data_IF_250865182009
#
_entry.id   IF_250865182009
#
_cell.length_a   1.000
_cell.length_b   1.000
_cell.length_c   1.000
_cell.angle_alpha   90.00
_cell.angle_beta   90.00
_cell.angle_gamma   90.00
#
_symmetry.space_group_name_H-M   'P 1'
#
loop_
_entity.id
_entity.type
_entity.pdbx_description
1 polymer ?
#
# COMPACT_ATOMS: atom_id res chain seq x y z
N UNK A 1 -1.83 4.35 23.54
CA UNK A 1 -1.60 4.00 22.07
C UNK A 1 -1.90 2.53 21.53
N UNK A 2 -2.90 1.76 21.07
CA UNK A 2 -2.85 0.37 20.62
C UNK A 2 -2.26 -0.03 19.36
N UNK A 3 -1.60 -1.16 19.46
CA UNK A 3 -0.71 -1.37 18.00
C UNK A 3 -0.88 -3.08 18.40
N UNK A 4 -1.21 -3.44 16.76
CA UNK A 4 -1.32 -4.70 16.20
C UNK A 4 -0.07 -4.95 15.53
N UNK A 5 0.44 -6.20 15.68
CA UNK A 5 1.26 -6.82 14.73
C UNK A 5 0.74 -7.12 13.41
N UNK A 6 0.92 -6.64 12.49
CA UNK A 6 0.50 -6.61 10.66
C UNK A 6 1.15 -8.26 10.72
N UNK A 7 -0.28 -8.73 10.26
CA UNK A 7 -0.25 -10.28 9.54
C UNK A 7 0.64 -10.07 8.26
N UNK A 8 1.80 -11.62 8.86
CA UNK A 8 2.71 -11.60 7.85
C UNK A 8 1.79 -12.04 6.75
N UNK A 9 2.33 -11.12 5.56
CA UNK A 9 2.10 -10.75 4.18
C UNK A 9 3.10 -11.36 3.32
N UNK A 10 4.00 -11.95 4.31
CA UNK A 10 4.93 -12.89 2.80
C UNK A 10 5.26 -14.19 3.83
N UNK A 11 4.74 -15.52 2.52
CA UNK A 11 4.95 -16.82 2.81
C UNK A 11 6.76 -17.27 4.09
N UNK A 12 6.74 -17.82 4.86
CA UNK A 12 8.01 -17.74 5.59
C UNK A 12 9.22 -18.43 4.51
N UNK A 13 8.41 -19.25 3.18
CA UNK A 13 9.70 -19.76 2.08
C UNK A 13 9.60 -18.48 1.03
N UNK A 14 9.96 -17.26 1.49
CA UNK A 14 9.70 -16.44 -0.13
C UNK A 14 11.09 -16.07 -0.13
N UNK A 15 11.39 -15.80 -1.77
CA UNK A 15 12.44 -16.16 -2.36
C UNK A 15 12.63 -14.63 -3.36
N UNK A 16 13.64 -13.86 -2.88
CA UNK A 16 14.00 -12.96 -3.89
C UNK A 16 14.87 -13.29 -5.26
N UNK A 17 14.71 -12.93 -6.25
CA UNK A 17 15.46 -13.17 -7.55
C UNK A 17 16.47 -11.94 -8.04
N UNK A 18 17.76 -11.97 -7.86
CA UNK A 18 18.31 -10.85 -8.16
C UNK A 18 19.21 -10.66 -9.06
N UNK A 19 20.31 -10.07 -10.13
CA UNK A 19 20.95 -10.06 -11.38
C UNK A 19 22.12 -9.51 -10.89
N UNK A 20 23.21 -9.86 -10.47
CA UNK A 20 24.41 -9.44 -10.45
C UNK A 20 25.11 -8.52 -11.59
N UNK A 21 26.35 -7.77 -11.70
CA UNK A 21 26.76 -6.96 -12.51
C UNK A 21 27.07 -8.08 -13.76
N UNK A 22 27.24 -8.78 -13.39
CA UNK A 22 27.79 -9.79 -14.43
C UNK A 22 26.56 -10.85 -15.04
N UNK A 23 25.70 -10.17 -14.64
CA UNK A 23 24.21 -11.05 -15.28
C UNK A 23 23.62 -12.37 -15.00
N UNK A 24 24.47 -12.95 -13.63
CA UNK A 24 24.19 -14.04 -13.09
C UNK A 24 22.63 -13.98 -12.09
N UNK A 25 22.21 -14.77 -11.88
CA UNK A 25 20.65 -14.76 -11.50
C UNK A 25 21.68 -15.53 -9.94
N UNK A 26 21.28 -14.83 -9.01
CA UNK A 26 21.27 -15.04 -7.49
C UNK A 26 19.89 -15.04 -6.68
N UNK A 27 19.20 -15.74 -6.27
CA UNK A 27 18.33 -16.51 -5.37
C UNK A 27 18.86 -16.06 -3.87
N UNK A 28 18.30 -15.33 -3.47
CA UNK A 28 18.53 -14.63 -1.51
C UNK A 28 17.26 -15.40 -1.02
N UNK A 29 17.14 -15.74 0.41
CA UNK A 29 16.01 -15.68 1.24
C UNK A 29 15.82 -14.72 2.23
N UNK A 30 15.23 -13.72 2.06
CA UNK A 30 14.97 -12.42 3.04
C UNK A 30 15.07 -12.78 4.71
N UNK A 31 15.39 -12.74 5.26
CA UNK A 31 15.00 -12.99 7.08
C UNK A 31 13.65 -11.86 7.08
N UNK A 32 12.69 -12.18 6.80
CA UNK A 32 11.65 -11.80 7.45
C UNK A 32 11.60 -11.67 8.72
N UNK A 33 11.99 -10.46 9.16
CA UNK A 33 11.30 -10.19 10.63
C UNK A 33 9.94 -10.58 11.16
N UNK A 34 9.59 -11.66 11.51
CA UNK A 34 8.21 -11.80 12.25
C UNK A 34 7.88 -10.54 13.19
N UNK A 35 7.33 -10.07 13.19
CA UNK A 35 6.56 -8.67 14.45
C UNK A 35 7.10 -7.84 14.33
N UNK A 36 8.32 -6.90 13.28
CA UNK A 36 8.76 -5.51 13.51
C UNK A 36 7.94 -4.84 12.92
N UNK A 37 6.66 -4.68 12.52
CA UNK A 37 5.72 -3.81 12.16
C UNK A 37 4.12 -3.89 12.39
N UNK A 38 3.79 -2.54 13.13
CA UNK A 38 2.57 -2.37 13.70
C UNK A 38 1.63 -1.38 13.32
N UNK A 39 0.41 -1.39 13.31
CA UNK A 39 -0.58 -1.05 13.20
C UNK A 39 -1.68 -0.65 13.89
N UNK A 40 -2.13 0.47 14.00
CA UNK A 40 -3.10 0.65 15.18
C UNK A 40 -4.02 1.77 15.25
N UNK A 41 -4.26 2.33 16.42
CA UNK A 41 -4.85 3.88 16.89
C UNK A 41 -4.41 4.50 18.12
N UNK A 42 -4.19 5.47 17.94
CA UNK A 42 -3.91 6.57 19.16
C UNK A 42 -5.35 6.63 20.26
N UNK A 43 -4.79 5.61 21.64
CA UNK A 43 -5.76 6.01 22.45
C UNK A 43 -6.53 7.73 22.80
N UNK A 44 -7.73 7.42 23.20
CA UNK A 44 -8.17 8.95 23.11
C UNK A 44 -8.95 9.89 21.95
N UNK A 45 -7.95 9.28 20.95
CA UNK A 45 -8.36 10.07 19.49
C UNK A 45 -9.01 9.18 18.45
N UNK A 46 -10.68 9.74 18.19
CA UNK A 46 -11.31 8.84 17.17
C UNK A 46 -10.51 9.42 15.62
N UNK A 47 -10.76 8.68 14.89
CA UNK A 47 -10.40 8.56 13.16
C UNK A 47 -8.70 8.90 13.17
N UNK A 48 -8.39 8.58 13.96
CA UNK A 48 -6.07 8.66 14.21
C UNK A 48 -6.12 6.79 13.38
N UNK A 49 -4.96 7.07 13.06
CA UNK A 49 -4.00 5.30 12.41
C UNK A 49 -3.01 5.69 12.39
N UNK A 50 -2.18 4.63 12.78
CA UNK A 50 -0.80 4.50 13.56
C UNK A 50 0.02 3.33 12.37
N UNK A 51 0.87 3.82 11.84
CA UNK A 51 1.73 2.34 11.11
C UNK A 51 3.42 2.80 11.63
N UNK A 52 3.58 1.85 12.67
CA UNK A 52 5.61 1.84 12.71
C UNK A 52 5.71 0.71 12.40
N UNK A 53 7.57 0.55 12.06
CA UNK A 53 8.22 -0.58 12.04
C UNK A 53 9.60 -0.39 12.71
N UNK A 54 9.81 -1.26 13.51
CA UNK A 54 10.85 -1.01 14.60
C UNK A 54 12.09 -2.42 13.64
N UNK A 55 12.06 -2.46 12.76
CA UNK A 55 13.10 -3.54 11.91
C UNK A 55 14.32 -3.05 11.99
N UNK A 56 14.46 -1.37 11.19
CA UNK A 56 16.00 -0.94 11.48
C UNK A 56 15.93 0.24 12.45
N UNK A 57 15.33 0.74 13.71
CA UNK A 57 14.68 1.51 14.34
C UNK A 57 13.32 1.63 13.64
N UNK A 58 12.74 2.62 14.69
CA UNK A 58 11.69 3.22 15.04
C UNK A 58 11.53 4.17 14.17
N UNK A 59 10.33 3.71 12.97
CA UNK A 59 10.11 4.58 11.47
C UNK A 59 8.68 4.46 12.04
N UNK A 60 7.75 5.56 11.07
CA UNK A 60 6.72 5.23 10.82
C UNK A 60 5.62 6.80 10.63
N UNK A 61 4.49 6.46 10.62
CA UNK A 61 3.17 7.34 10.10
C UNK A 61 2.27 7.73 11.00
N UNK A 62 2.24 8.88 11.23
CA UNK A 62 0.87 8.96 12.28
C UNK A 62 -0.15 10.00 11.89
N UNK A 63 -1.78 9.32 12.00
CA UNK A 63 -2.53 9.97 11.62
C UNK A 63 -3.26 10.25 12.41
N UNK A 64 -3.63 12.18 12.69
CA UNK A 64 -4.54 12.20 14.16
C UNK A 64 -5.81 13.62 13.36
N UNK A 65 -6.26 14.06 13.85
CA UNK A 65 -7.13 15.05 13.41
C UNK A 65 -6.72 16.30 12.90
N UNK A 66 -5.78 16.24 13.57
CA UNK A 66 -4.74 17.68 13.12
C UNK A 66 -3.24 17.68 12.36
N UNK A 67 -3.67 16.61 11.44
CA UNK A 67 -2.67 16.67 10.70
C UNK A 67 -1.90 14.87 10.58
N UNK A 68 -0.77 14.78 9.30
CA UNK A 68 -0.34 13.14 9.80
C UNK A 68 1.64 13.86 9.91
N UNK A 69 1.65 12.87 10.40
CA UNK A 69 3.07 13.03 11.00
C UNK A 69 4.22 11.89 10.49
N UNK A 70 5.02 12.07 10.06
CA UNK A 70 6.79 11.02 10.33
C UNK A 70 7.44 10.73 11.07
N UNK A 71 7.79 10.10 11.41
CA UNK A 71 8.59 9.74 12.59
C UNK A 71 10.32 8.74 11.77
N UNK A 72 10.78 9.00 12.39
CA UNK A 72 12.27 8.43 11.76
C UNK A 72 13.56 8.67 12.87
N UNK A 73 14.54 7.25 12.69
CA UNK A 73 15.89 7.73 13.01
C UNK A 73 16.69 9.02 13.15
N UNK A 74 16.76 9.79 13.87
CA UNK A 74 18.04 11.04 13.60
C UNK A 74 19.73 10.42 12.89
N UNK A 75 19.55 10.84 11.57
CA UNK A 75 21.36 10.24 11.48
C UNK A 75 22.62 10.07 11.61
N UNK A 76 23.22 9.45 12.47
CA UNK A 76 24.89 9.03 13.12
C UNK A 76 24.21 10.21 14.63
N UNK A 77 22.87 9.70 14.98
CA UNK A 77 22.81 9.95 16.69
C UNK A 77 23.58 8.34 17.63
N UNK A 78 24.65 9.37 18.13
CA UNK A 78 24.86 8.19 19.36
C UNK A 78 23.58 7.83 20.68
N UNK A 79 22.64 8.89 20.64
CA UNK A 79 21.57 8.54 21.57
C UNK A 79 20.08 7.68 21.49
N UNK A 80 19.98 7.49 19.94
CA UNK A 80 18.92 6.81 19.51
C UNK A 80 17.88 7.86 19.69
N UNK A 81 18.36 8.77 19.03
CA UNK A 81 17.02 10.02 18.49
C UNK A 81 16.43 9.59 17.74
N UNK A 82 14.69 10.78 17.31
CA UNK A 82 14.04 10.78 16.28
C UNK A 82 13.48 11.86 16.60
N UNK A 83 13.00 12.00 14.71
CA UNK A 83 12.66 13.31 14.58
C UNK A 83 10.98 13.05 14.41
N UNK A 84 10.52 13.93 14.70
CA UNK A 84 9.14 13.78 14.62
C UNK A 84 8.33 15.01 13.65
N UNK A 85 7.90 14.94 12.31
CA UNK A 85 8.32 16.15 11.40
C UNK A 85 6.54 16.06 10.51
N UNK A 86 5.69 17.00 10.68
CA UNK A 86 4.22 17.15 9.74
C UNK A 86 4.52 16.84 8.24
N UNK A 87 3.76 16.09 7.90
CA UNK A 87 3.55 15.78 6.60
C UNK A 87 2.75 16.47 5.49
N UNK A 88 2.17 17.61 6.22
CA UNK A 88 1.36 18.85 5.83
C UNK A 88 2.56 19.49 4.50
N UNK A 89 3.65 18.99 4.58
CA UNK A 89 4.52 19.73 3.77
C UNK A 89 5.15 19.05 2.74
N UNK A 90 5.27 17.77 2.95
CA UNK A 90 5.54 16.56 1.82
C UNK A 90 4.57 17.13 0.55
N UNK A 91 4.87 17.99 -0.67
CA UNK A 91 3.79 17.61 -1.65
C UNK A 91 4.23 16.17 -2.16
N UNK A 92 3.10 15.49 -1.70
CA UNK A 92 2.72 14.44 -2.55
C UNK A 92 2.43 14.86 -3.79
N UNK A 93 3.06 15.11 -4.53
CA UNK A 93 2.70 14.89 -6.19
C UNK A 93 1.97 14.30 -6.17
N UNK A 94 0.42 15.05 -6.72
CA UNK A 94 -0.83 14.26 -7.31
C UNK A 94 -0.32 12.70 -7.59
N UNK A 95 -0.37 11.47 -7.36
CA UNK A 95 -0.25 10.23 -7.93
C UNK A 95 -1.20 10.24 -9.17
N UNK A 96 -0.58 10.94 -10.63
CA UNK A 96 -1.49 11.02 -11.55
C UNK A 96 -1.44 9.75 -11.86
N UNK A 97 -2.72 8.64 -11.45
CA UNK A 97 -2.88 7.27 -11.73
C UNK A 97 -3.01 7.96 -13.82
N UNK A 98 -2.33 6.87 -14.42
CA UNK A 98 -2.35 7.57 -16.16
C UNK A 98 -3.85 7.56 -16.43
N UNK A 99 -4.66 6.88 -15.83
CA UNK A 99 -6.16 7.01 -16.34
C UNK A 99 -6.57 8.70 -16.45
N UNK A 100 -7.10 9.07 -17.42
CA UNK A 100 -8.12 10.33 -17.44
C UNK A 100 -9.28 9.96 -16.56
N UNK A 101 -9.99 11.27 -16.35
CA UNK A 101 -10.88 11.13 -16.14
C UNK A 101 -12.14 11.29 -16.90
N UNK A 102 -11.78 10.87 -17.81
CA UNK A 102 -12.83 11.02 -19.00
C UNK A 102 -13.99 9.76 -18.92
N UNK A 103 -13.60 8.91 -18.21
CA UNK A 103 -14.91 7.65 -18.11
C UNK A 103 -15.33 8.11 -16.58
N UNK A 104 -15.74 8.87 -16.13
CA UNK A 104 -16.44 9.65 -14.71
C UNK A 104 -17.72 10.19 -15.17
N UNK A 105 -18.50 9.99 -16.39
CA UNK A 105 -19.40 10.83 -16.68
C UNK A 105 -20.66 9.89 -17.57
N UNK A 106 -20.71 8.67 -16.65
CA UNK A 106 -21.77 8.46 -16.95
C UNK A 106 -22.69 8.10 -15.70
N UNK A 107 -23.57 8.98 -14.85
CA UNK A 107 -25.03 8.72 -14.43
C UNK A 107 -25.43 9.52 -13.00
N UNK A 108 -25.24 10.98 -13.53
CA UNK A 108 -26.59 12.34 -12.28
C UNK A 108 -26.93 12.70 -13.74
N UNK A 109 -28.23 12.35 -14.14
CA UNK A 109 -29.04 13.42 -14.83
C UNK A 109 -29.81 12.63 -14.26
N UNK A 110 -31.08 13.44 -12.96
CA UNK A 110 -32.00 13.53 -12.64
C UNK A 110 -32.83 13.91 -13.77
N UNK A 111 -33.67 13.17 -14.95
CA UNK A 111 -34.74 13.52 -15.73
C UNK A 111 -35.54 12.26 -16.35
N UNK A 112 -36.33 12.27 -15.26
CA UNK A 112 -37.96 11.92 -16.21
C UNK A 112 -38.14 10.43 -16.13
N UNK A 113 -38.68 10.13 -15.88
CA UNK A 113 -39.81 8.27 -16.38
C UNK A 113 -40.07 8.58 -18.02
N UNK A 114 -39.13 7.43 -18.96
CA UNK A 114 -39.84 6.46 -19.66
C UNK A 114 -39.23 5.52 -20.29
N UNK A 115 -39.84 4.07 -19.52
CA UNK A 115 -39.39 3.02 -19.54
C UNK A 115 -39.72 2.65 -21.19
N UNK A 116 -38.74 2.32 -22.00
CA UNK A 116 -38.22 1.80 -23.12
C UNK A 116 -37.84 0.15 -22.57
N UNK A 117 -37.70 -0.64 -22.14
CA UNK A 117 -37.09 -1.65 -21.55
C UNK A 117 -37.37 -2.43 -23.00
N UNK A 118 -36.47 -2.59 -23.86
CA UNK A 118 -36.08 -4.25 -25.02
C UNK A 118 -36.08 -4.73 -24.16
N UNK A 119 -37.43 -5.89 -24.95
CA UNK A 119 -37.61 -6.95 -24.30
C UNK A 119 -36.66 -8.08 -24.31
N UNK A 120 -35.71 -7.68 -25.37
CA UNK A 120 -34.52 -8.31 -25.24
C UNK A 120 -33.71 -8.92 -23.59
N UNK A 121 -33.55 -7.38 -22.94
CA UNK A 121 -33.15 -7.24 -21.76
C UNK A 121 -33.76 -8.44 -20.64
N UNK A 122 -35.00 -8.45 -20.23
CA UNK A 122 -35.66 -9.43 -19.70
C UNK A 122 -35.23 -10.59 -19.44
N UNK A 123 -34.76 -11.47 -21.02
CA UNK A 123 -34.23 -12.04 -21.40
C UNK A 123 -32.71 -12.48 -21.06
N UNK A 124 -31.72 -11.84 -20.44
CA UNK A 124 -30.11 -11.96 -20.04
C UNK A 124 -30.51 -12.52 -18.97
N UNK A 125 -30.83 -14.17 -18.58
CA UNK A 125 -30.53 -14.39 -17.19
C UNK A 125 -29.03 -14.39 -17.05
N UNK A 126 -28.97 -13.92 -15.56
CA UNK A 126 -27.51 -13.77 -15.03
C UNK A 126 -27.25 -15.42 -15.12
N UNK A 127 -26.10 -15.71 -15.71
CA UNK A 127 -25.43 -16.74 -15.61
C UNK A 127 -25.43 -16.93 -13.97
N UNK A 128 -25.89 -18.38 -13.77
CA UNK A 128 -25.50 -18.88 -12.18
C UNK A 128 -23.69 -19.29 -12.01
N UNK A 129 -23.30 -17.89 -11.13
CA UNK A 129 -21.75 -18.08 -10.72
C UNK A 129 -21.41 -19.30 -10.11
N UNK A 130 -21.39 -20.22 -10.33
CA UNK A 130 -20.56 -21.50 -9.37
C UNK A 130 -20.08 -21.11 -8.50
N UNK A 131 -19.67 -21.65 -7.48
CA UNK A 131 -18.86 -20.97 -6.37
C UNK A 131 -17.81 -21.96 -6.48
N UNK A 132 -17.39 -21.81 -7.37
CA UNK A 132 -15.90 -22.09 -7.91
C UNK A 132 -14.71 -20.77 -7.99
N UNK A 133 -13.78 -21.26 -6.79
CA UNK A 133 -13.31 -19.95 -6.55
C UNK A 133 -12.13 -19.73 -7.77
N UNK A 134 -11.93 -18.76 -8.42
CA UNK A 134 -11.09 -18.05 -9.27
C UNK A 134 -9.86 -17.40 -8.84
N UNK A 135 -9.13 -17.45 -9.60
CA UNK A 135 -7.73 -16.65 -8.67
C UNK A 135 -7.70 -15.83 -9.80
N UNK A 136 -6.98 -15.03 -9.37
CA UNK A 136 -6.53 -13.34 -10.12
C UNK A 136 -4.89 -13.43 -9.69
N UNK A 137 -3.55 -13.64 -10.86
CA UNK A 137 -2.57 -13.11 -10.72
C UNK A 137 -2.50 -12.17 -10.71
N UNK A 138 -1.46 -11.77 -9.61
CA UNK A 138 -1.36 -10.38 -9.84
C UNK A 138 0.44 -9.68 -10.14
N UNK A 139 0.87 -9.33 -11.24
CA UNK A 139 2.06 -8.81 -11.16
C UNK A 139 2.54 -7.09 -10.98
N UNK A 140 3.23 -7.09 -10.47
CA UNK A 140 3.76 -5.36 -10.19
C UNK A 140 5.05 -5.24 -10.29
N UNK A 141 5.21 -4.59 -11.12
CA UNK A 141 6.02 -3.86 -12.47
C UNK A 141 7.01 -2.57 -11.72
N UNK A 142 7.63 -2.14 -11.03
CA UNK A 142 8.29 -0.91 -10.62
C UNK A 142 9.43 -0.60 -11.90
N UNK A 143 9.17 0.49 -12.50
CA UNK A 143 10.78 1.02 -13.21
C UNK A 143 11.93 1.08 -12.39
N UNK A 144 12.84 0.78 -13.21
CA UNK A 144 13.79 0.59 -12.45
C UNK A 144 14.49 2.21 -12.35
N UNK A 145 13.91 3.10 -12.77
CA UNK A 145 14.71 4.44 -12.47
C UNK A 145 14.35 4.88 -11.38
N UNK A 146 13.24 4.27 -10.51
CA UNK A 146 12.16 4.31 -9.77
C UNK A 146 13.09 3.85 -8.17
N UNK A 147 13.85 2.99 -8.55
CA UNK A 147 14.69 2.22 -7.45
C UNK A 147 15.60 3.25 -7.01
N UNK A 148 15.64 4.30 -6.36
CA UNK A 148 17.11 4.95 -5.88
C UNK A 148 17.95 3.66 -5.80
N UNK A 149 19.50 4.40 -6.45
CA UNK A 149 20.53 3.94 -6.49
C UNK A 149 21.25 4.15 -5.14
N UNK A 150 20.66 2.95 -4.10
CA UNK A 150 21.10 2.89 -3.09
C UNK A 150 20.80 1.99 -1.83
N UNK A 151 19.37 2.07 -2.52
CA UNK A 151 18.09 1.21 -1.74
C UNK A 151 18.02 -0.04 -2.58
N UNK A 152 18.54 -1.17 -2.07
CA UNK A 152 18.41 -2.63 -2.30
C UNK A 152 16.80 -2.50 -1.34
N UNK A 153 15.80 -3.63 -1.67
CA UNK A 153 14.37 -3.65 -2.28
C UNK A 153 14.22 -3.83 -0.48
N UNK A 154 15.08 -4.27 0.62
CA UNK A 154 14.92 -3.98 1.68
C UNK A 154 13.81 -2.90 2.59
N UNK A 155 12.94 -2.09 1.72
CA UNK A 155 12.36 -0.99 2.38
C UNK A 155 10.74 -0.88 2.09
N UNK A 156 10.72 -1.90 1.63
CA UNK A 156 9.45 -2.75 1.52
C UNK A 156 9.07 -3.95 1.65
N UNK A 157 9.38 -4.35 2.85
CA UNK A 157 8.75 -5.68 3.66
C UNK A 157 8.58 -4.82 5.29
#
# INVERSE_FOLDING_TARGET
MFYSSSRDLLPKDFVVYTYNAEGALISDHPNTQNHCHYRGYVEGVYNSSVALSDCFGLRGLLHLENGSYGIEPLHNSSHFEHILYPMDGVHQEPLKCGVSNQDIEEGTTEDEVEEHTSMTQLLRKRRAVLPQTRYVELFIVVDKERVGNGDSFSSFS
#
